data_IF_728488296232
#
_entry.id   IF_728488296232
#
_cell.length_a   1.000
_cell.length_b   1.000
_cell.length_c   1.000
_cell.angle_alpha   90.00
_cell.angle_beta   90.00
_cell.angle_gamma   90.00
#
_symmetry.space_group_name_H-M   'P 1'
#
loop_
_entity.id
_entity.type
_entity.pdbx_description
1 polymer ?
#
# COMPACT_ATOMS: atom_id res chain seq x y z
N UNK A 1 15.36 11.08 -13.46
CA UNK A 1 15.09 10.69 -13.72
C UNK A 1 15.10 10.10 -12.44
N UNK A 2 14.94 10.74 -12.07
CA UNK A 2 14.43 9.34 -10.83
C UNK A 2 13.76 8.73 -10.73
N UNK A 3 12.67 8.76 -11.27
CA UNK A 3 11.43 8.44 -11.73
C UNK A 3 11.83 6.60 -11.20
N UNK A 4 12.79 6.14 -11.88
CA UNK A 4 12.81 4.63 -11.99
C UNK A 4 12.75 4.43 -10.20
N UNK A 5 13.53 4.98 -9.68
CA UNK A 5 13.83 4.77 -8.17
C UNK A 5 12.03 4.35 -7.48
N UNK A 6 11.43 5.31 -7.89
CA UNK A 6 10.25 5.61 -7.24
C UNK A 6 9.35 4.12 -7.73
N UNK A 7 8.82 3.13 -6.51
CA UNK A 7 8.24 2.32 -6.52
C UNK A 7 6.64 2.26 -7.42
N UNK A 8 6.09 1.49 -8.33
CA UNK A 8 5.14 1.85 -9.57
C UNK A 8 3.93 1.78 -8.19
N UNK A 9 4.10 0.97 -7.32
CA UNK A 9 3.43 0.52 -6.10
C UNK A 9 3.20 1.45 -5.26
N UNK A 10 3.57 2.51 -5.50
CA UNK A 10 4.08 3.62 -3.86
C UNK A 10 2.35 4.32 -4.13
N UNK A 11 1.72 4.94 -5.31
CA UNK A 11 0.26 5.06 -5.01
C UNK A 11 -0.45 4.48 -4.46
N UNK A 12 -0.36 3.36 -4.77
CA UNK A 12 -1.38 2.08 -4.26
C UNK A 12 -1.54 1.69 -2.80
N UNK A 13 -0.18 1.94 -2.06
CA UNK A 13 0.80 2.19 -0.69
C UNK A 13 -0.38 3.08 0.14
N UNK A 14 -0.17 4.27 -0.56
CA UNK A 14 -0.72 5.49 -0.42
C UNK A 14 -2.42 5.16 -0.19
N UNK A 15 -2.73 4.89 -0.81
CA UNK A 15 -4.18 5.11 -1.14
C UNK A 15 -4.75 3.85 -0.52
N UNK A 16 -4.02 2.02 -0.28
CA UNK A 16 -4.29 1.79 1.07
C UNK A 16 -4.01 1.92 2.68
N UNK A 17 -2.84 2.93 2.98
CA UNK A 17 -2.97 3.73 4.05
C UNK A 17 -3.86 4.24 4.53
N UNK A 18 -4.68 5.02 3.35
CA UNK A 18 -5.19 6.49 3.51
C UNK A 18 -6.75 5.41 3.76
N UNK A 19 -7.34 4.46 3.00
CA UNK A 19 -8.21 3.85 3.05
C UNK A 19 -8.28 3.50 4.63
N UNK A 20 -6.87 2.86 5.48
CA UNK A 20 -6.86 1.92 6.60
C UNK A 20 -7.54 3.22 7.61
N UNK A 21 -6.73 4.35 7.63
CA UNK A 21 -7.17 5.32 8.81
C UNK A 21 -8.35 5.87 8.72
N UNK A 22 -8.73 5.68 7.30
CA UNK A 22 -10.46 5.74 7.16
C UNK A 22 -11.24 5.31 7.97
N UNK A 23 -10.92 3.80 7.57
CA UNK A 23 -11.98 2.90 8.24
C UNK A 23 -11.28 1.65 8.47
N UNK A 24 -10.42 1.59 9.53
CA UNK A 24 -9.90 0.93 10.29
C UNK A 24 -10.52 -0.37 10.48
N UNK A 25 -11.90 -0.43 10.49
CA UNK A 25 -12.46 -1.55 11.02
C UNK A 25 -12.89 -1.90 10.04
N UNK A 26 -13.25 -1.60 8.63
CA UNK A 26 -13.27 -1.89 7.58
C UNK A 26 -12.10 -2.40 6.75
N UNK A 27 -11.38 -1.74 6.64
CA UNK A 27 -10.09 -2.05 5.79
C UNK A 27 -9.43 -3.06 6.38
N UNK A 28 -8.70 -4.22 5.22
CA UNK A 28 -8.37 -5.05 5.17
C UNK A 28 -6.63 -5.04 4.54
N UNK A 29 -5.83 -4.86 5.16
CA UNK A 29 -4.73 -4.48 3.98
C UNK A 29 -3.95 -6.00 3.57
N UNK A 30 -4.51 -6.80 3.77
CA UNK A 30 -4.33 -7.83 3.27
C UNK A 30 -4.87 -8.29 1.98
N UNK A 31 -6.21 -8.06 2.26
CA UNK A 31 -6.93 -7.91 1.29
C UNK A 31 -7.41 -7.16 0.41
N UNK A 32 -6.93 -5.65 0.91
CA UNK A 32 -6.85 -4.73 -0.20
C UNK A 32 -5.24 -5.05 -1.06
N UNK A 33 -4.15 -5.96 -0.78
CA UNK A 33 -2.94 -5.93 -1.38
C UNK A 33 -3.66 -6.81 -2.15
N UNK A 34 -4.77 -7.58 -2.04
CA UNK A 34 -4.49 -8.78 -3.01
C UNK A 34 -5.60 -8.61 -4.17
N UNK A 35 -6.14 -7.68 -3.52
CA UNK A 35 -7.30 -6.97 -4.62
C UNK A 35 -6.41 -6.07 -5.29
N UNK A 36 -5.11 -5.52 -5.07
CA UNK A 36 -4.27 -4.71 -6.39
C UNK A 36 -3.50 -5.33 -6.74
N UNK A 37 -3.56 -7.14 -6.38
CA UNK A 37 -2.16 -7.58 -7.12
C UNK A 37 -1.09 -7.30 -6.39
N UNK A 38 -1.10 -6.54 -5.24
CA UNK A 38 0.65 -6.58 -4.58
C UNK A 38 0.80 -7.31 -3.52
N UNK A 39 2.20 -6.97 -2.58
CA UNK A 39 2.31 -7.43 -2.05
C UNK A 39 2.40 -7.35 -0.56
N UNK A 40 1.61 -7.87 0.68
CA UNK A 40 1.45 -6.99 2.15
C UNK A 40 2.89 -6.77 2.68
N UNK A 41 3.76 -7.43 2.69
CA UNK A 41 5.28 -7.19 2.74
C UNK A 41 5.47 -6.22 2.65
N UNK A 42 5.81 -5.64 1.05
CA UNK A 42 5.81 -4.30 -0.02
C UNK A 42 5.33 -3.36 0.85
N UNK A 43 3.83 -3.73 0.97
CA UNK A 43 2.99 -2.76 1.60
C UNK A 43 3.77 -1.93 3.08
N UNK A 44 3.72 -3.11 4.64
CA UNK A 44 4.28 -2.55 5.50
C UNK A 44 5.69 -1.86 5.42
N UNK A 45 6.86 -2.47 4.20
CA UNK A 45 8.22 -2.36 3.72
C UNK A 45 8.35 -0.76 3.44
N UNK A 46 7.51 -0.37 3.09
CA UNK A 46 6.71 1.31 2.55
C UNK A 46 6.19 1.77 3.90
N UNK A 47 5.27 1.13 4.57
CA UNK A 47 5.45 2.34 5.63
C UNK A 47 6.29 2.50 6.81
N UNK A 48 7.49 1.46 6.43
CA UNK A 48 8.33 1.25 7.66
C UNK A 48 9.37 2.12 7.19
N UNK A 49 9.92 2.34 6.20
CA UNK A 49 10.61 3.70 5.48
C UNK A 49 10.29 5.30 5.73
#
# INVERSE_FOLDING_TARGET
MDRKNRPQNAVLYQFIREAVEACPEYANVKRLCEALNISASGYYAYCKS
#
